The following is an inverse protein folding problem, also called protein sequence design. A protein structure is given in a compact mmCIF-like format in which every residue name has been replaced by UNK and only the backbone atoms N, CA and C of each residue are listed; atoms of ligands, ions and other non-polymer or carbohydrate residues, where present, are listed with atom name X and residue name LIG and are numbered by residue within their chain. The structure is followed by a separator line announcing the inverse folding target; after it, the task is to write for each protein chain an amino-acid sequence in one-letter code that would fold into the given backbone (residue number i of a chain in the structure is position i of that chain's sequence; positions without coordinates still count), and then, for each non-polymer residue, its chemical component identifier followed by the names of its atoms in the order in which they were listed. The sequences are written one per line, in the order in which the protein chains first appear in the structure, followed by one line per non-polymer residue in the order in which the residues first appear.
data_IF_212336687955
#
_entry.id   IF_212336687955
#
_cell.length_a   1.000
_cell.length_b   1.000
_cell.length_c   1.000
_cell.angle_alpha   90.00
_cell.angle_beta   90.00
_cell.angle_gamma   90.00
#
_symmetry.space_group_name_H-M   'P 1'
#
loop_
_entity.id
_entity.type
_entity.pdbx_description
1 polymer ?
#
# COMPACT_ATOMS: atom_id res chain seq x y z
N UNK A 1 -31.78 20.48 22.81
CA UNK A 1 -31.86 21.61 21.73
C UNK A 1 -32.42 21.71 20.66
N UNK A 2 -33.58 22.21 20.45
CA UNK A 2 -34.30 22.01 19.59
C UNK A 2 -33.25 22.54 17.81
N UNK A 3 -33.10 21.36 16.93
CA UNK A 3 -32.71 21.51 15.96
C UNK A 3 -32.89 22.07 14.76
N UNK A 4 -34.30 22.64 15.22
CA UNK A 4 -35.05 23.85 14.04
C UNK A 4 -34.47 25.10 14.70
N UNK A 5 -33.51 25.51 15.84
CA UNK A 5 -33.04 26.70 16.08
C UNK A 5 -31.47 26.89 15.30
N UNK A 6 -31.31 25.85 14.59
CA UNK A 6 -29.53 25.78 14.29
C UNK A 6 -29.64 26.76 12.59
N UNK A 7 -28.73 28.13 12.92
CA UNK A 7 -28.64 28.63 11.47
C UNK A 7 -27.53 27.70 10.53
N UNK A 8 -27.19 26.62 10.73
CA UNK A 8 -26.05 25.99 10.14
C UNK A 8 -26.49 24.33 10.05
N UNK A 9 -26.60 24.56 8.45
CA UNK A 9 -26.63 23.05 7.91
C UNK A 9 -26.03 21.56 8.44
N UNK A 10 -26.82 20.32 8.84
CA UNK A 10 -25.86 19.53 9.54
C UNK A 10 -24.01 19.10 8.92
N UNK A 11 -23.97 19.26 7.99
CA UNK A 11 -22.84 19.44 7.06
C UNK A 11 -21.80 20.25 7.34
N UNK A 12 -22.24 21.66 8.15
CA UNK A 12 -20.94 22.36 8.61
C UNK A 12 -20.94 21.89 9.80
N UNK A 13 -21.87 21.41 10.37
CA UNK A 13 -21.64 21.17 11.91
C UNK A 13 -20.49 19.92 12.29
N UNK A 14 -20.60 18.99 11.11
CA UNK A 14 -19.92 17.67 10.99
C UNK A 14 -18.66 18.57 10.81
N UNK A 15 -18.46 19.11 9.58
CA UNK A 15 -17.02 19.73 9.37
C UNK A 15 -16.11 20.60 10.81
N UNK A 16 -17.29 20.91 11.17
CA UNK A 16 -16.79 22.14 12.51
C UNK A 16 -15.97 21.10 13.53
N UNK A 17 -16.82 20.13 14.02
CA UNK A 17 -16.28 19.12 14.79
C UNK A 17 -15.13 18.38 14.58
N UNK A 18 -15.39 17.87 13.06
CA UNK A 18 -14.31 17.36 12.58
C UNK A 18 -12.74 18.48 12.62
N UNK A 19 -12.65 19.45 11.82
CA UNK A 19 -12.11 20.49 12.58
C UNK A 19 -11.22 20.64 13.69
N UNK A 20 -12.06 21.04 14.90
CA UNK A 20 -12.00 20.95 16.30
C UNK A 20 -11.33 19.48 16.94
N UNK A 21 -11.70 18.41 16.36
CA UNK A 21 -11.19 17.03 17.12
C UNK A 21 -9.34 16.93 16.36
N UNK A 22 -9.43 17.42 15.47
CA UNK A 22 -8.03 17.33 14.70
C UNK A 22 -7.18 18.64 15.32
N UNK A 23 -7.59 19.36 15.95
CA UNK A 23 -7.29 20.53 16.81
C UNK A 23 -6.41 20.32 17.97
N UNK A 24 -7.67 19.33 18.82
CA UNK A 24 -7.07 19.06 20.07
C UNK A 24 -6.57 17.56 20.05
N UNK A 25 -6.40 16.60 18.82
CA UNK A 25 -5.70 15.72 18.83
C UNK A 25 -4.04 15.72 18.54
N UNK A 26 -4.28 17.00 17.62
CA UNK A 26 -2.82 17.81 17.58
C UNK A 26 -2.37 18.45 18.97
N UNK A 27 -2.78 19.03 19.73
CA UNK A 27 -2.81 19.38 21.00
C UNK A 27 -2.44 18.51 22.04
N UNK A 28 -2.95 17.27 22.08
CA UNK A 28 -2.70 16.17 22.71
C UNK A 28 -1.18 15.63 22.30
N UNK A 29 -1.19 15.58 21.32
CA UNK A 29 0.26 14.88 20.51
C UNK A 29 1.40 15.95 20.73
N UNK A 30 1.49 17.19 20.93
CA UNK A 30 2.40 18.23 20.90
C UNK A 30 2.79 18.40 22.61
N UNK A 31 1.17 17.73 23.22
CA UNK A 31 1.69 17.38 24.99
C UNK A 31 2.28 16.02 25.37
N UNK A 32 2.57 15.22 24.26
CA UNK A 32 3.60 14.03 24.36
C UNK A 32 2.35 12.29 24.61
N UNK A 33 1.30 12.71 24.41
CA UNK A 33 0.03 11.69 24.80
C UNK A 33 -0.65 11.53 23.02
N UNK A 34 -0.02 10.54 22.31
CA UNK A 34 -0.67 9.65 21.27
C UNK A 34 -2.06 9.19 21.67
N UNK A 35 -2.77 9.29 20.54
CA UNK A 35 -3.91 9.02 20.22
C UNK A 35 -4.60 7.31 20.82
N UNK A 36 -3.05 6.66 20.24
CA UNK A 36 -3.34 4.96 20.42
C UNK A 36 -2.32 4.56 21.91
N UNK A 37 -2.02 5.86 22.72
CA UNK A 37 -1.18 5.44 24.13
C UNK A 37 0.09 5.16 24.05
N UNK A 38 0.85 4.99 22.64
CA UNK A 38 2.22 5.27 22.37
C UNK A 38 2.90 6.20 22.77
N UNK A 39 4.53 5.89 22.90
CA UNK A 39 5.23 7.27 23.29
C UNK A 39 5.49 8.01 21.65
N UNK A 40 6.10 9.31 21.48
CA UNK A 40 6.37 10.21 20.78
C UNK A 40 6.97 9.32 19.01
N UNK A 41 8.29 8.70 20.21
CA UNK A 41 8.72 7.46 19.35
C UNK A 41 8.62 6.25 19.38
N UNK A 42 7.87 5.89 19.77
CA UNK A 42 7.52 4.50 19.75
C UNK A 42 6.48 4.26 18.36
N UNK A 43 7.12 2.91 17.20
CA UNK A 43 6.57 2.19 16.40
C UNK A 43 6.00 1.15 16.86
N UNK A 44 4.70 1.22 15.95
CA UNK A 44 3.67 0.29 15.80
C UNK A 44 4.73 -0.84 15.96
N UNK A 45 4.36 -2.18 16.38
CA UNK A 45 4.69 -3.69 16.03
C UNK A 45 5.32 -4.07 14.52
N UNK A 46 5.85 -4.14 14.52
CA UNK A 46 6.40 -4.70 12.99
C UNK A 46 6.50 -6.58 13.04
N UNK A 47 5.86 -7.18 12.12
CA UNK A 47 6.12 -8.37 12.08
C UNK A 47 6.62 -8.83 10.37
N UNK A 48 6.80 -10.07 9.79
CA UNK A 48 7.20 -10.13 8.17
C UNK A 48 7.68 -11.48 8.40
N UNK A 49 6.85 -12.44 7.58
CA UNK A 49 7.10 -13.66 7.07
C UNK A 49 7.39 -13.73 5.44
N UNK A 50 8.25 -14.13 5.06
CA UNK A 50 8.36 -14.77 3.87
C UNK A 50 8.13 -16.19 3.53
N UNK A 51 8.12 -16.49 2.33
CA UNK A 51 7.18 -17.56 1.64
C UNK A 51 6.48 -18.82 2.20
N UNK A 52 5.50 -17.60 2.48
CA UNK A 52 4.06 -18.36 3.07
C UNK A 52 2.92 -18.73 1.70
N UNK A 53 3.60 -18.83 1.08
CA UNK A 53 2.33 -19.79 -0.30
C UNK A 53 3.28 -20.25 -1.15
N UNK A 54 3.11 -21.74 -0.92
CA UNK A 54 3.94 -22.53 -1.19
C UNK A 54 3.88 -22.61 -3.07
N UNK A 55 3.39 -22.04 -3.64
CA UNK A 55 3.47 -22.22 -4.83
C UNK A 55 3.43 -21.14 -5.84
N UNK A 56 3.78 -20.07 -5.29
CA UNK A 56 4.31 -18.84 -6.55
C UNK A 56 5.83 -18.71 -6.13
N UNK A 57 6.21 -18.03 -7.05
CA UNK A 57 8.16 -17.67 -6.89
C UNK A 57 8.59 -17.29 -6.02
N UNK A 58 7.71 -16.20 -5.15
CA UNK A 58 8.24 -15.67 -3.95
C UNK A 58 7.30 -14.83 -3.18
N UNK A 59 6.74 -15.12 -1.73
CA UNK A 59 5.72 -14.40 -1.28
C UNK A 59 6.23 -13.81 0.20
N UNK A 60 5.75 -12.57 0.75
CA UNK A 60 6.01 -12.04 1.75
C UNK A 60 4.68 -11.28 2.26
N UNK A 61 3.87 -11.64 3.66
CA UNK A 61 3.51 -10.49 4.36
C UNK A 61 4.40 -10.06 5.33
N UNK A 62 3.90 -8.16 5.19
CA UNK A 62 4.69 -7.50 5.80
C UNK A 62 3.49 -6.74 6.90
N UNK A 63 3.59 -6.51 7.88
CA UNK A 63 2.57 -6.00 8.41
C UNK A 63 3.46 -5.00 9.96
N UNK A 64 2.91 -4.15 9.96
CA UNK A 64 2.66 -2.79 10.46
C UNK A 64 1.84 -2.51 11.40
N UNK A 65 1.47 -2.62 12.96
CA UNK A 65 0.06 -3.06 13.89
C UNK A 65 -0.57 -3.38 12.84
N UNK A 66 -1.88 -2.70 12.59
CA UNK A 66 -3.06 -2.81 12.24
C UNK A 66 -2.93 -3.41 10.50
N UNK A 67 -1.66 -2.40 9.90
CA UNK A 67 -1.30 -2.47 8.34
C UNK A 67 -0.99 -4.05 7.54
N UNK A 68 -1.43 -4.61 6.94
CA UNK A 68 -0.94 -5.66 6.68
C UNK A 68 -1.09 -5.63 5.18
N UNK A 69 0.13 -6.19 4.74
CA UNK A 69 0.01 -6.09 3.13
C UNK A 69 0.84 -7.92 2.62
N UNK A 70 -0.28 -8.57 1.95
CA UNK A 70 0.45 -9.52 1.24
C UNK A 70 0.77 -9.43 -0.28
N UNK A 71 2.08 -9.52 -0.61
CA UNK A 71 2.74 -9.56 -1.41
C UNK A 71 3.32 -10.86 -2.12
N UNK A 72 3.29 -11.10 -3.52
CA UNK A 72 3.27 -12.15 -3.97
C UNK A 72 4.36 -11.65 -5.64
N UNK A 73 5.57 -12.16 -5.32
CA UNK A 73 6.31 -12.40 -7.14
C UNK A 73 6.08 -13.59 -8.17
N UNK A 74 5.91 -13.09 -9.10
CA UNK A 74 6.13 -14.29 -10.08
C UNK A 74 7.11 -13.61 -11.23
N UNK A 75 7.75 -14.55 -11.54
CA UNK A 75 8.65 -14.53 -12.64
C UNK A 75 8.08 -15.02 -13.89
N UNK A 76 8.38 -14.06 -15.12
CA UNK A 76 8.32 -15.17 -16.14
C UNK A 76 9.39 -14.70 -17.21
N UNK A 77 8.82 -14.52 -18.39
CA UNK A 77 9.72 -14.92 -19.97
C UNK A 77 9.97 -13.40 -20.18
N UNK A 78 10.83 -12.99 -21.22
CA UNK A 78 10.72 -12.06 -22.02
C UNK A 78 9.20 -11.97 -22.85
N UNK A 79 9.23 -12.89 -23.05
CA UNK A 79 7.46 -12.56 -23.73
C UNK A 79 6.45 -12.24 -22.91
N UNK A 80 6.70 -12.61 -21.78
CA UNK A 80 5.42 -12.02 -20.76
C UNK A 80 5.72 -10.50 -20.15
N UNK A 81 6.88 -9.40 -20.96
CA UNK A 81 6.70 -8.34 -20.47
C UNK A 81 5.34 -7.23 -21.09
N UNK A 82 4.53 -6.82 -20.59
CA UNK A 82 3.49 -5.96 -21.14
C UNK A 82 3.90 -4.90 -21.72
N UNK A 83 3.75 -4.65 -23.11
CA UNK A 83 4.07 -3.69 -23.84
C UNK A 83 3.35 -2.25 -23.78
N UNK A 84 3.85 -1.49 -23.43
CA UNK A 84 2.88 0.14 -22.95
C UNK A 84 3.32 0.73 -23.93
N UNK A 85 1.76 0.83 -24.76
CA UNK A 85 1.32 1.72 -25.99
C UNK A 85 0.64 3.17 -25.32
N UNK A 86 1.26 3.69 -25.44
CA UNK A 86 0.59 5.47 -25.01
C UNK A 86 0.94 6.84 -25.56
N UNK A 87 1.27 7.61 -25.20
CA UNK A 87 1.14 8.75 -26.17
C UNK A 87 2.65 8.97 -26.40
N UNK A 88 3.56 8.39 -25.37
CA UNK A 88 5.13 8.02 -26.01
C UNK A 88 5.39 6.80 -26.69
N UNK A 89 6.88 6.58 -27.33
CA UNK A 89 6.97 5.42 -27.61
C UNK A 89 6.45 4.58 -27.76
N UNK A 90 6.09 3.37 -27.69
CA UNK A 90 5.82 2.36 -27.35
C UNK A 90 7.30 1.35 -26.31
N UNK A 91 7.12 0.92 -25.44
CA UNK A 91 8.27 0.19 -24.66
C UNK A 91 7.41 -1.33 -24.29
N UNK A 92 8.58 -1.79 -23.63
CA UNK A 92 8.14 -3.19 -23.38
C UNK A 92 8.16 -3.29 -21.33
N UNK A 93 7.92 -3.76 -20.47
CA UNK A 93 8.04 -3.27 -19.19
C UNK A 93 8.65 -4.58 -18.43
N UNK A 94 9.95 -4.90 -17.85
CA UNK A 94 10.57 -6.09 -17.50
C UNK A 94 9.94 -6.01 -16.11
N UNK A 95 9.36 -5.22 -15.30
CA UNK A 95 9.19 -5.09 -13.85
C UNK A 95 8.15 -4.30 -13.67
N UNK A 96 6.77 -4.58 -13.27
CA UNK A 96 5.77 -4.28 -12.87
C UNK A 96 4.89 -4.54 -11.52
N UNK A 97 4.03 -4.03 -11.01
CA UNK A 97 3.83 -4.05 -9.80
C UNK A 97 1.85 -3.26 -9.79
N UNK A 98 1.32 -4.62 -9.53
CA UNK A 98 -0.51 -4.17 -9.14
C UNK A 98 -0.19 -4.33 -7.75
N UNK A 99 -1.55 -3.25 -7.72
CA UNK A 99 -1.77 -2.53 -5.72
C UNK A 99 -2.93 -3.02 -6.34
N UNK A 100 -3.37 -3.81 -4.87
CA UNK A 100 -5.18 -3.71 -4.76
C UNK A 100 -5.20 -3.38 -3.34
N UNK A 101 -6.11 -2.81 -3.52
CA UNK A 101 -6.69 -2.13 -2.05
C UNK A 101 -8.25 -2.38 -2.15
N UNK A 102 -8.73 -3.92 -1.36
CA UNK A 102 -10.29 -4.22 -1.43
C UNK A 102 -10.58 -3.21 -0.15
N UNK A 103 -12.00 -3.37 -0.46
CA UNK A 103 -13.08 -2.73 0.49
C UNK A 103 -13.02 -2.84 1.75
N UNK A 104 -12.93 -3.96 1.83
CA UNK A 104 -12.56 -5.15 3.33
C UNK A 104 -11.24 -4.40 4.18
N UNK A 105 -10.13 -3.84 3.25
CA UNK A 105 -9.19 -3.69 4.38
C UNK A 105 -9.19 -2.33 4.95
N UNK A 106 -10.43 -1.59 4.91
CA UNK A 106 -10.69 -0.52 5.84
C UNK A 106 -12.66 -0.67 6.53
N UNK A 107 -12.55 -1.93 6.45
CA UNK A 107 -13.93 -2.86 7.09
C UNK A 107 -15.19 -2.07 6.40
N UNK A 108 -14.93 -1.41 5.05
CA UNK A 108 -15.99 -1.25 3.98
C UNK A 108 -17.03 -2.37 3.11
N UNK A 109 -18.30 -2.06 2.82
CA UNK A 109 -19.01 -2.91 2.10
C UNK A 109 -19.22 -2.42 0.96
N UNK A 110 -18.30 -2.46 -0.09
CA UNK A 110 -18.19 -1.57 -1.40
C UNK A 110 -18.46 -3.09 -2.56
N UNK A 111 -19.33 -2.87 -3.32
CA UNK A 111 -19.14 -4.00 -4.96
C UNK A 111 -17.19 -3.36 -5.44
N UNK A 112 -16.54 -4.80 -5.08
CA UNK A 112 -15.10 -5.23 -6.30
C UNK A 112 -15.59 -4.63 -7.42
N UNK A 113 -14.84 -3.55 -7.78
CA UNK A 113 -14.81 -3.02 -8.73
C UNK A 113 -13.37 -3.11 -9.66
N UNK A 114 -12.61 -2.79 -10.83
CA UNK A 114 -11.92 -2.65 -11.14
C UNK A 114 -10.81 -1.29 -9.87
N UNK A 115 -9.50 -1.19 -10.36
CA UNK A 115 -8.50 -0.93 -9.72
C UNK A 115 -9.20 0.77 -9.77
N UNK A 116 -9.04 1.14 -8.92
CA UNK A 116 -10.03 2.92 -8.49
C UNK A 116 -8.04 4.03 -9.01
N UNK A 117 -7.90 4.90 -9.14
CA UNK A 117 -6.61 6.26 -9.35
C UNK A 117 -6.06 6.02 -8.12
N UNK A 118 -6.69 5.49 -6.84
CA UNK A 118 -5.74 5.54 -5.51
C UNK A 118 -4.80 3.98 -5.75
N UNK A 119 -5.86 3.17 -5.73
CA UNK A 119 -4.80 1.81 -6.33
C UNK A 119 -3.66 2.10 -7.62
N UNK A 120 -3.42 2.33 -9.02
CA UNK A 120 -3.13 3.01 -9.60
C UNK A 120 -2.14 4.02 -8.94
N UNK A 121 -2.34 4.98 -8.75
CA UNK A 121 -0.73 6.11 -7.94
C UNK A 121 -0.42 4.91 -6.53
N UNK A 122 -0.87 4.28 -5.61
CA UNK A 122 -0.36 3.52 -4.90
C UNK A 122 0.84 2.65 -4.91
N UNK A 123 0.17 2.01 -6.26
CA UNK A 123 1.03 0.90 -7.18
C UNK A 123 2.37 1.49 -7.68
N UNK A 124 2.15 2.19 -8.27
CA UNK A 124 3.37 3.52 -9.46
C UNK A 124 4.47 3.90 -7.80
N UNK A 125 4.10 4.50 -6.85
CA UNK A 125 4.91 4.89 -5.68
C UNK A 125 5.02 3.61 -5.18
N UNK A 126 5.33 2.65 -4.97
CA UNK A 126 5.55 1.37 -4.51
C UNK A 126 7.07 0.83 -5.69
N UNK A 127 6.36 0.78 -6.99
CA UNK A 127 7.06 0.58 -8.20
C UNK A 127 7.80 1.11 -8.62
N UNK A 128 7.59 2.44 -8.81
CA UNK A 128 9.55 3.48 -8.64
C UNK A 128 10.17 3.35 -7.59
N UNK A 129 9.96 2.87 -6.04
CA UNK A 129 10.53 2.73 -5.53
C UNK A 129 11.54 1.30 -5.59
N UNK A 130 10.84 0.38 -6.04
CA UNK A 130 11.50 -1.41 -6.26
C UNK A 130 12.07 -1.00 -7.77
N UNK A 131 12.16 -0.18 -8.36
CA UNK A 131 12.83 -0.43 -9.30
C UNK A 131 13.61 0.46 -9.39
N UNK A 132 14.64 0.90 -8.52
CA UNK A 132 15.56 1.36 -8.17
C UNK A 132 16.46 0.54 -7.75
N UNK A 133 16.56 -0.25 -7.13
CA UNK A 133 16.95 -1.61 -6.60
C UNK A 133 16.82 -2.80 -7.73
N UNK A 134 16.34 -2.78 -8.35
CA UNK A 134 15.88 -4.05 -9.75
C UNK A 134 16.90 -4.52 -10.34
N UNK A 135 17.52 -5.43 -10.32
CA UNK A 135 19.05 -5.46 -11.37
C UNK A 135 18.62 -5.55 -12.36
N UNK A 136 19.65 -5.06 -13.41
CA UNK A 136 19.71 -5.16 -14.86
C UNK A 136 19.41 -6.18 -15.37
N UNK A 137 18.71 -6.48 -16.84
CA UNK A 137 18.26 -7.32 -17.41
C UNK A 137 18.85 -8.69 -17.79
N UNK A 138 20.03 -7.76 -17.96
CA UNK A 138 21.53 -8.70 -19.01
C UNK A 138 21.95 -10.00 -17.62
N UNK A 139 21.73 -9.26 -16.25
CA UNK A 139 21.89 -9.77 -14.90
C UNK A 139 21.08 -10.59 -14.21
N UNK A 140 19.46 -10.00 -14.59
CA UNK A 140 18.40 -11.06 -14.20
C UNK A 140 17.69 -11.08 -15.18
N UNK A 141 17.36 -12.23 -16.25
CA UNK A 141 16.68 -12.01 -17.52
C UNK A 141 15.40 -12.26 -17.06
N UNK A 142 14.87 -11.91 -16.47
CA UNK A 142 12.89 -12.76 -16.25
C UNK A 142 12.47 -10.92 -16.30
N UNK A 143 11.14 -10.86 -16.81
CA UNK A 143 10.11 -10.46 -16.67
C UNK A 143 9.48 -10.77 -15.00
N UNK A 144 9.52 -9.81 -14.02
CA UNK A 144 8.77 -9.57 -12.80
C UNK A 144 7.76 -8.68 -12.35
N UNK A 145 6.80 -9.87 -11.72
CA UNK A 145 5.32 -9.16 -11.97
C UNK A 145 5.38 -9.36 -9.99
N UNK A 146 4.99 -7.93 -9.58
CA UNK A 146 4.54 -7.88 -8.08
C UNK A 146 3.04 -7.56 -8.15
N UNK A 147 2.29 -8.42 -7.10
CA UNK A 147 1.39 -8.36 -6.64
C UNK A 147 1.25 -8.29 -5.38
N UNK A 148 0.42 -7.01 -4.62
CA UNK A 148 0.24 -6.22 -3.23
C UNK A 148 -1.42 -6.36 -2.81
N UNK A 149 -1.56 -7.18 -2.48
CA UNK A 149 -3.10 -7.08 -1.70
C UNK A 149 -3.20 -6.70 -0.21
N UNK A 150 -3.75 -5.53 -0.12
CA UNK A 150 -3.66 -4.98 1.22
C UNK A 150 -5.13 -5.97 1.86
N UNK A 151 -4.81 -6.47 2.95
CA UNK A 151 -5.42 -6.95 3.74
C UNK A 151 -6.21 -6.67 4.94
N UNK A 152 -5.05 -5.47 5.67
CA UNK A 152 -5.51 -4.32 6.94
C UNK A 152 -5.11 -3.27 6.69
N UNK A 153 -5.33 -2.10 6.46
CA UNK A 153 -5.10 -0.93 6.73
C UNK A 153 -5.33 0.31 7.69
N UNK A 154 -4.33 0.86 8.08
CA UNK A 154 -4.43 1.29 9.19
C UNK A 154 -3.32 3.44 8.98
N UNK A 155 -3.24 3.20 7.17
CA UNK A 155 -2.76 4.09 6.53
C UNK A 155 -1.00 3.69 5.98
N UNK A 156 -0.56 4.62 5.52
CA UNK A 156 0.89 3.91 4.65
C UNK A 156 1.07 2.83 4.44
N UNK A 157 -0.15 2.49 3.25
CA UNK A 157 -0.10 1.14 2.89
C UNK A 157 0.61 0.94 1.69
N UNK A 158 1.34 1.99 0.98
CA UNK A 158 2.13 1.79 -0.24
C UNK A 158 3.62 1.58 0.48
N UNK A 159 3.83 2.39 1.38
CA UNK A 159 4.77 1.47 2.04
C UNK A 159 5.05 -0.05 2.67
N UNK A 160 3.69 -0.44 2.96
CA UNK A 160 3.77 -2.13 3.19
C UNK A 160 4.02 -2.77 2.33
N UNK A 161 3.10 -2.10 1.20
CA UNK A 161 3.67 -2.93 -0.03
C UNK A 161 4.83 -3.10 -0.77
N UNK A 162 5.67 -1.78 -0.54
CA UNK A 162 7.00 -1.41 -0.85
C UNK A 162 7.92 -2.70 0.13
N UNK A 163 7.64 -2.79 1.16
CA UNK A 163 8.60 -3.52 2.27
C UNK A 163 8.42 -4.85 1.75
N UNK A 164 6.95 -5.09 1.99
CA UNK A 164 6.59 -6.48 1.12
C UNK A 164 7.26 -7.16 0.19
N UNK A 165 7.17 -6.06 -0.76
CA UNK A 165 7.53 -6.20 -2.10
C UNK A 165 9.01 -6.75 -2.66
N UNK A 166 9.66 -6.39 -1.08
CA UNK A 166 11.45 -6.11 -1.16
C UNK A 166 11.73 -7.63 -0.74
N UNK A 167 10.97 -7.96 0.22
CA UNK A 167 10.53 -9.43 0.69
C UNK A 167 10.09 -10.38 0.09
N UNK A 168 9.15 -9.91 -1.11
CA UNK A 168 9.00 -11.01 -1.93
C UNK A 168 9.93 -11.49 -3.04
N UNK A 169 10.36 -10.28 -3.63
CA UNK A 169 11.59 -10.22 -4.45
C UNK A 169 12.66 -11.09 -3.82
N UNK A 170 13.28 -10.47 -2.80
CA UNK A 170 14.28 -11.68 -2.18
C UNK A 170 14.23 -13.34 -1.82
N UNK A 171 12.53 -13.21 -1.70
CA UNK A 171 12.14 -14.73 -1.27
C UNK A 171 12.42 -15.58 -2.73
N UNK A 172 11.92 -14.51 -3.68
CA UNK A 172 11.73 -15.27 -5.27
C UNK A 172 13.22 -15.40 -5.85
N UNK A 173 14.65 -15.12 -5.00
CA UNK A 173 15.85 -15.12 -5.51
C UNK A 173 16.28 -13.58 -6.54
N UNK A 174 15.35 -12.83 -6.30
CA UNK A 174 15.94 -11.46 -6.93
C UNK A 174 16.40 -11.02 -6.20
N UNK A 175 18.00 -10.62 -6.60
CA UNK A 175 19.12 -10.02 -6.24
C UNK A 175 19.14 -8.54 -6.20
N UNK A 176 18.54 -7.89 -5.41
CA UNK A 176 17.88 -6.64 -5.09
C UNK A 176 19.21 -6.22 -3.56
#
# INVERSE_FOLDING_TARGET
VDASEWTYTTGQIKEAFFKTEGKVQRALILAGTRVDGRQPDELRALNSEVDILPRTHGSAIFQRGETQALVTATLGTPRDMPIIDGLCDEYKKPFFMHYNFPPFSTGEIKPLRGPSRRDIGHGELAEKSLRAVMPATDQFPYTVRLVADLMESNGSTSQAATTGGSLALMAAGVPI
#
